data_IF_837540077839
#
_entry.id   IF_837540077839
#
_cell.length_a   1.000
_cell.length_b   1.000
_cell.length_c   1.000
_cell.angle_alpha   90.00
_cell.angle_beta   90.00
_cell.angle_gamma   90.00
#
_symmetry.space_group_name_H-M   'P 1'
#
loop_
_entity.id
_entity.type
_entity.pdbx_description
1 polymer ?
#
# COMPACT_ATOMS: atom_id res chain seq x y z
N UNK A 1 24.19 -9.20 -22.75
CA UNK A 1 23.46 -10.26 -22.18
C UNK A 1 22.07 -9.75 -22.23
N UNK A 2 21.17 -10.65 -22.77
CA UNK A 2 20.36 -10.07 -23.62
C UNK A 2 18.95 -10.22 -22.71
N UNK A 3 17.43 -9.62 -23.29
CA UNK A 3 16.36 -8.93 -23.16
C UNK A 3 15.85 -10.69 -22.58
N UNK A 4 16.23 -11.32 -22.89
CA UNK A 4 15.42 -12.77 -22.98
C UNK A 4 15.27 -13.07 -20.95
N UNK A 5 16.53 -12.97 -20.20
CA UNK A 5 15.92 -13.45 -19.00
C UNK A 5 15.50 -12.39 -18.07
N UNK A 6 14.91 -11.09 -18.71
CA UNK A 6 12.98 -10.42 -18.09
C UNK A 6 11.96 -11.40 -18.29
N UNK A 7 11.89 -12.52 -18.73
CA UNK A 7 10.89 -13.50 -19.44
C UNK A 7 11.07 -14.42 -18.82
N UNK A 8 10.91 -14.56 -17.13
CA UNK A 8 11.06 -15.67 -16.16
C UNK A 8 9.76 -14.98 -15.97
N UNK A 9 8.51 -16.54 -15.52
CA UNK A 9 7.41 -16.82 -15.03
C UNK A 9 8.15 -16.19 -13.39
N UNK A 10 6.96 -15.33 -12.88
CA UNK A 10 6.80 -15.27 -11.60
C UNK A 10 5.84 -15.73 -11.04
N UNK A 11 5.32 -16.56 -10.18
CA UNK A 11 4.41 -16.24 -9.05
C UNK A 11 3.50 -15.15 -8.02
N UNK A 12 2.40 -14.65 -8.44
CA UNK A 12 2.31 -13.74 -7.73
C UNK A 12 0.96 -14.33 -6.95
N UNK A 13 1.52 -13.72 -5.34
CA UNK A 13 0.24 -14.22 -4.43
C UNK A 13 0.19 -12.99 -3.56
N UNK A 14 -0.77 -11.83 -3.48
CA UNK A 14 -0.88 -10.86 -2.66
C UNK A 14 -2.13 -11.09 -2.03
N UNK A 15 -2.45 -9.96 -1.00
CA UNK A 15 -3.42 -9.82 -0.17
C UNK A 15 -3.75 -8.76 -0.79
N UNK A 16 -5.02 -8.41 -0.88
CA UNK A 16 -5.62 -6.73 -1.37
C UNK A 16 -6.39 -6.20 -0.63
N UNK A 17 -5.83 -5.27 0.15
CA UNK A 17 -6.72 -4.34 1.32
C UNK A 17 -7.04 -2.92 0.53
N UNK A 18 -8.04 -2.62 0.85
CA UNK A 18 -8.64 -1.44 0.20
C UNK A 18 -9.22 -0.74 1.71
N UNK A 19 -9.51 1.11 0.72
CA UNK A 19 -10.28 1.88 2.06
C UNK A 19 -11.09 2.47 0.52
N UNK A 20 -12.37 2.12 0.59
CA UNK A 20 -13.31 2.43 -0.50
C UNK A 20 -13.48 4.03 -0.13
N UNK A 21 -13.62 5.01 -1.34
CA UNK A 21 -14.07 6.22 -1.66
C UNK A 21 -15.06 6.98 -0.57
N UNK A 22 -15.44 7.73 0.35
CA UNK A 22 -16.49 7.81 1.21
C UNK A 22 -16.20 7.08 2.25
N UNK A 23 -15.80 6.20 2.58
CA UNK A 23 -15.64 5.57 4.02
C UNK A 23 -15.26 5.99 4.93
N UNK A 24 -16.10 6.11 5.70
CA UNK A 24 -15.75 6.65 7.64
C UNK A 24 -14.74 6.28 8.45
N UNK A 25 -13.56 6.61 8.09
CA UNK A 25 -12.40 6.71 8.88
C UNK A 25 -12.68 6.86 10.46
N UNK A 26 -12.07 5.74 11.33
CA UNK A 26 -12.01 6.45 13.27
C UNK A 26 -11.47 7.59 13.02
N UNK A 27 -11.31 8.46 14.06
CA UNK A 27 -10.55 9.35 14.56
C UNK A 27 -9.98 8.53 15.86
N UNK A 28 -9.50 7.24 15.71
CA UNK A 28 -9.11 6.56 17.30
C UNK A 28 -7.29 6.84 17.06
N UNK A 29 -6.61 7.00 15.66
CA UNK A 29 -5.14 7.22 15.33
C UNK A 29 -4.96 8.62 15.37
N UNK A 30 -3.68 9.31 15.46
CA UNK A 30 -3.48 10.71 15.75
C UNK A 30 -3.51 11.18 16.90
N UNK A 31 -3.97 11.06 18.28
CA UNK A 31 -4.27 11.65 19.17
C UNK A 31 -2.94 12.85 19.40
N UNK A 32 -1.95 11.84 19.47
CA UNK A 32 -0.44 12.07 19.81
C UNK A 32 0.73 11.65 19.27
N UNK A 33 0.18 11.77 17.93
CA UNK A 33 1.23 11.25 17.03
C UNK A 33 2.80 12.08 17.37
N UNK A 34 3.64 11.64 17.14
CA UNK A 34 4.80 13.08 17.63
C UNK A 34 5.89 13.45 16.43
N UNK A 35 5.43 12.81 15.64
CA UNK A 35 5.97 13.11 14.41
C UNK A 35 5.71 14.05 13.63
N UNK A 36 6.37 15.01 12.86
CA UNK A 36 6.21 15.56 11.59
C UNK A 36 5.75 15.05 10.11
N UNK A 37 4.61 14.68 9.64
CA UNK A 37 4.56 13.79 8.32
C UNK A 37 4.58 15.33 7.01
N UNK A 38 5.68 14.66 6.38
CA UNK A 38 6.00 15.57 5.19
C UNK A 38 5.24 14.83 3.78
N UNK A 39 5.02 15.81 2.72
CA UNK A 39 4.43 15.01 1.34
C UNK A 39 5.64 15.41 0.26
N UNK A 40 6.52 14.60 0.06
CA UNK A 40 7.50 14.82 -1.73
C UNK A 40 6.00 14.91 -2.61
N UNK A 41 6.75 16.06 -3.18
CA UNK A 41 5.45 15.77 -4.55
C UNK A 41 6.31 15.14 -5.93
N UNK A 42 7.72 15.31 -5.76
CA UNK A 42 8.53 15.07 -6.78
C UNK A 42 8.28 13.81 -6.64
N UNK A 43 8.59 12.76 -5.58
CA UNK A 43 8.47 11.34 -5.58
C UNK A 43 7.63 10.68 -5.48
N UNK A 44 6.40 11.82 -4.80
CA UNK A 44 4.93 11.05 -4.66
C UNK A 44 4.92 10.35 -3.74
N UNK A 45 5.30 10.88 -2.41
CA UNK A 45 5.80 10.13 -1.17
C UNK A 45 5.84 11.00 0.52
N UNK A 46 4.59 9.96 1.15
CA UNK A 46 4.65 10.47 2.66
C UNK A 46 6.17 10.12 2.79
N UNK A 47 6.75 11.24 4.12
CA UNK A 47 7.82 10.93 4.95
C UNK A 47 8.12 11.01 6.28
N UNK A 48 8.75 10.49 6.81
CA UNK A 48 9.20 11.40 8.08
C UNK A 48 10.58 11.33 8.48
N UNK A 49 11.20 12.25 8.96
CA UNK A 49 12.40 12.63 9.33
C UNK A 49 12.82 13.00 10.34
N UNK A 50 13.62 12.11 11.42
CA UNK A 50 14.03 13.31 12.56
C UNK A 50 15.73 13.33 11.94
N UNK A 51 16.19 14.34 12.92
CA UNK A 51 17.39 15.16 12.69
C UNK A 51 17.97 14.59 11.60
N UNK A 52 17.33 14.90 10.26
CA UNK A 52 17.63 14.70 8.96
C UNK A 52 17.46 13.15 8.68
N UNK A 53 17.48 12.21 9.03
CA UNK A 53 17.37 10.64 8.43
C UNK A 53 15.88 10.40 8.13
N UNK A 54 16.16 9.86 7.54
CA UNK A 54 14.53 9.12 7.35
C UNK A 54 14.57 8.09 8.00
N UNK A 55 12.97 8.11 8.76
CA UNK A 55 12.63 6.89 9.68
C UNK A 55 11.70 6.70 8.96
N UNK A 56 10.81 6.99 7.67
CA UNK A 56 9.32 6.25 7.44
C UNK A 56 9.28 6.73 6.02
N UNK A 57 8.92 6.01 5.16
CA UNK A 57 8.73 6.89 3.48
C UNK A 57 7.40 5.50 3.57
N UNK A 58 6.13 5.74 2.80
CA UNK A 58 5.20 5.74 2.26
C UNK A 58 4.75 6.10 0.45
N UNK A 59 5.10 5.04 -0.60
CA UNK A 59 5.14 5.75 -2.10
C UNK A 59 3.62 5.63 -2.20
N UNK A 60 3.05 6.91 -3.08
CA UNK A 60 1.61 6.63 -4.00
C UNK A 60 2.02 6.09 -5.16
N UNK A 61 0.96 5.57 -5.55
CA UNK A 61 1.13 5.43 -7.25
C UNK A 61 -0.37 5.70 -7.76
N UNK A 62 -0.43 6.40 -8.87
CA UNK A 62 -1.81 6.72 -9.23
C UNK A 62 -2.69 5.82 -10.64
N UNK A 63 -1.22 4.52 -10.65
CA UNK A 63 -1.85 3.69 -11.32
C UNK A 63 -0.82 2.42 -10.89
N UNK A 64 -1.21 1.45 -11.36
CA UNK A 64 -0.66 -0.12 -11.15
C UNK A 64 -0.98 -1.15 -11.90
N UNK A 65 -0.15 -1.70 -12.97
CA UNK A 65 -0.58 -2.64 -14.35
C UNK A 65 -1.11 -3.94 -13.15
N UNK A 66 -1.02 -4.14 -12.07
CA UNK A 66 -1.26 -5.48 -11.47
C UNK A 66 -2.80 -5.22 -11.22
N UNK A 67 -3.11 -4.12 -10.85
CA UNK A 67 -4.47 -3.42 -10.19
C UNK A 67 -5.32 -3.46 -11.85
N UNK A 68 -4.75 -3.15 -12.42
CA UNK A 68 -5.19 -2.75 -13.85
C UNK A 68 -5.67 -3.92 -14.20
N UNK A 69 -4.96 -4.92 -14.29
CA UNK A 69 -4.98 -6.73 -14.96
C UNK A 69 -5.95 -7.53 -14.10
N UNK A 70 -6.50 -7.09 -12.92
CA UNK A 70 -7.55 -7.43 -11.90
C UNK A 70 -8.63 -6.62 -12.13
N UNK A 71 -8.89 -5.98 -12.88
CA UNK A 71 -10.01 -5.30 -13.34
C UNK A 71 -10.83 -3.88 -12.62
N UNK A 72 -9.62 -3.25 -11.25
CA UNK A 72 -9.91 -2.63 -10.59
C UNK A 72 -9.51 -1.10 -11.60
N UNK A 73 -10.74 -0.16 -11.14
CA UNK A 73 -10.54 1.05 -12.57
C UNK A 73 -10.54 2.65 -11.57
N UNK A 74 -10.00 2.92 -12.05
CA UNK A 74 -9.66 4.89 -11.73
C UNK A 74 -10.79 5.43 -11.38
N UNK A 75 -10.59 6.66 -10.80
CA UNK A 75 -9.84 6.75 -9.67
C UNK A 75 -9.49 5.99 -8.43
N UNK A 76 -8.10 5.64 -8.66
CA UNK A 76 -7.54 5.01 -6.82
C UNK A 76 -6.12 5.88 -6.94
N UNK A 77 -5.70 5.48 -5.91
CA UNK A 77 -4.39 5.28 -5.23
C UNK A 77 -3.69 4.03 -5.13
N UNK A 78 -2.83 3.90 -5.13
CA UNK A 78 -1.92 2.42 -4.80
C UNK A 78 -1.26 3.11 -3.99
N UNK A 79 -0.98 2.35 -2.57
CA UNK A 79 0.28 2.79 -1.45
C UNK A 79 1.36 1.69 -1.81
N UNK A 80 2.35 1.72 -1.57
CA UNK A 80 2.96 0.51 -1.82
C UNK A 80 4.93 0.80 -1.57
N UNK A 81 5.70 0.71 -1.47
CA UNK A 81 7.26 0.67 -1.03
C UNK A 81 7.43 1.28 0.21
N UNK A 82 6.75 1.08 1.28
CA UNK A 82 7.23 1.41 2.39
C UNK A 82 8.07 0.89 3.28
N UNK A 83 8.50 1.75 3.73
CA UNK A 83 9.55 1.60 4.40
C UNK A 83 9.27 2.36 6.28
N UNK A 84 9.88 1.76 7.03
CA UNK A 84 9.93 2.02 8.28
C UNK A 84 11.35 1.77 9.01
N UNK A 85 12.52 2.60 9.59
CA UNK A 85 13.45 2.03 9.80
C UNK A 85 13.53 1.36 11.18
N UNK A 86 14.17 0.00 11.52
CA UNK A 86 14.15 -0.65 12.24
C UNK A 86 14.53 -0.18 13.65
N UNK A 87 15.02 0.83 14.00
CA UNK A 87 15.15 0.93 15.25
C UNK A 87 13.50 1.81 15.99
N UNK A 88 12.57 2.67 14.53
CA UNK A 88 11.61 3.09 14.43
C UNK A 88 10.08 2.51 14.75
N UNK A 89 10.36 0.79 14.39
CA UNK A 89 9.31 -0.17 14.55
C UNK A 89 8.58 -0.89 15.31
N UNK A 90 7.61 -0.79 15.70
CA UNK A 90 6.63 -0.90 16.95
C UNK A 90 5.63 0.12 17.30
N UNK A 91 6.42 0.79 16.99
CA UNK A 91 6.12 2.70 17.38
C UNK A 91 5.04 3.28 17.08
N UNK A 92 3.97 2.20 16.13
CA UNK A 92 2.56 2.60 15.20
C UNK A 92 3.11 3.96 14.18
N UNK A 93 4.51 4.39 14.19
CA UNK A 93 4.39 5.31 12.61
C UNK A 93 3.77 4.66 11.23
N UNK A 94 3.83 3.50 11.29
CA UNK A 94 3.15 3.15 9.87
C UNK A 94 1.84 2.93 9.26
N UNK A 95 0.74 2.20 10.88
CA UNK A 95 -0.35 2.78 11.24
C UNK A 95 -0.73 4.32 10.91
N UNK A 96 -0.23 4.93 11.72
CA UNK A 96 -0.52 6.08 11.75
C UNK A 96 -0.46 7.29 10.38
N UNK A 97 0.57 6.67 9.47
CA UNK A 97 1.12 7.41 8.09
C UNK A 97 -0.13 7.13 7.04
N UNK A 98 -0.33 5.64 7.04
CA UNK A 98 -1.53 5.01 6.10
C UNK A 98 -2.75 5.93 6.60
N UNK A 99 -3.26 6.10 7.83
CA UNK A 99 -4.27 6.83 8.21
C UNK A 99 -4.49 8.23 7.84
N UNK A 100 -3.48 8.84 7.93
CA UNK A 100 -2.96 10.28 7.49
C UNK A 100 -3.24 10.18 5.68
N UNK A 101 -2.60 9.41 5.18
CA UNK A 101 -2.91 9.15 3.95
C UNK A 101 -4.72 8.65 3.05
N UNK A 102 -4.83 8.07 4.19
CA UNK A 102 -6.63 7.55 3.93
C UNK A 102 -7.52 8.75 3.92
N UNK A 103 -7.14 9.39 5.52
CA UNK A 103 -7.99 10.92 5.64
C UNK A 103 -7.81 11.82 4.41
N UNK A 104 -7.01 12.18 3.77
CA UNK A 104 -6.39 12.87 2.78
C UNK A 104 -7.01 12.57 1.20
N UNK A 105 -7.25 11.04 1.09
CA UNK A 105 -7.54 10.59 -0.41
C UNK A 105 -9.08 9.52 -0.07
N UNK A 106 -9.65 9.66 0.75
CA UNK A 106 -10.55 8.63 0.87
C UNK A 106 -12.09 9.32 0.29
N UNK A 107 -11.77 10.38 0.55
CA UNK A 107 -13.21 11.56 -0.72
C UNK A 107 -12.95 11.82 -1.65
N UNK A 108 -11.87 11.30 -2.15
CA UNK A 108 -11.52 11.28 -3.79
C UNK A 108 -11.14 10.29 -4.31
N UNK A 109 -10.83 9.46 -4.04
CA UNK A 109 -10.02 7.78 -4.10
C UNK A 109 -10.16 6.42 -3.81
N UNK A 110 -10.51 5.20 -4.42
CA UNK A 110 -10.01 4.49 -3.82
C UNK A 110 -9.00 4.61 -3.19
N UNK A 111 -8.79 3.84 -1.80
CA UNK A 111 -6.91 3.40 -1.82
C UNK A 111 -7.01 2.09 -2.00
N UNK A 112 -5.95 1.66 -2.43
CA UNK A 112 -5.15 0.35 -2.20
C UNK A 112 -4.20 -0.38 -1.62
N UNK A 113 -4.04 -1.44 -1.10
CA UNK A 113 -2.44 -1.83 -0.39
C UNK A 113 -2.38 -2.83 -0.94
N UNK A 114 -1.63 -3.44 -1.61
CA UNK A 114 -1.26 -4.94 -1.89
C UNK A 114 -0.28 -5.27 -0.80
N UNK A 115 -0.23 -6.73 -0.28
CA UNK A 115 1.06 -7.21 0.93
C UNK A 115 1.34 -8.88 0.40
N UNK A 116 2.51 -9.27 0.54
CA UNK A 116 2.52 -10.73 1.00
C UNK A 116 1.90 -11.02 2.25
N UNK A 117 0.88 -12.66 1.75
CA UNK A 117 0.26 -13.11 2.41
C UNK A 117 1.50 -13.10 4.18
N UNK A 118 2.88 -13.38 4.20
CA UNK A 118 2.98 -13.85 5.14
C UNK A 118 3.77 -12.54 5.68
N UNK A 119 3.29 -11.39 5.20
CA UNK A 119 3.87 -10.09 5.99
C UNK A 119 2.92 -9.42 7.17
N UNK A 120 3.00 -10.34 8.27
CA UNK A 120 2.34 -10.11 9.85
C UNK A 120 2.05 -8.31 9.75
N UNK A 121 3.44 -8.21 10.09
CA UNK A 121 3.48 -6.75 10.48
C UNK A 121 3.39 -5.68 9.65
N UNK A 122 3.26 -5.48 8.49
CA UNK A 122 2.40 -4.76 7.33
C UNK A 122 0.56 -4.79 7.58
N UNK A 123 0.18 -6.08 7.54
CA UNK A 123 -1.13 -6.72 7.51
C UNK A 123 -1.79 -5.76 8.76
N UNK A 124 -1.39 -5.96 10.20
CA UNK A 124 -1.80 -5.78 11.05
C UNK A 124 -1.58 -3.66 11.21
N UNK A 125 -0.40 -3.42 10.42
CA UNK A 125 -0.42 -1.80 10.48
C UNK A 125 -1.50 -1.49 9.26
N UNK A 126 -2.12 -2.42 8.47
CA UNK A 126 -3.14 -1.27 7.21
C UNK A 126 -4.17 -1.87 7.95
N UNK A 127 -4.52 -2.49 8.66
CA UNK A 127 -5.90 -3.03 9.53
C UNK A 127 -6.16 -1.55 10.86
N UNK A 128 -5.20 -1.39 11.45
CA UNK A 128 -4.88 -0.09 12.14
C UNK A 128 -5.17 0.89 11.58
N UNK A 129 -4.99 0.99 10.41
CA UNK A 129 -5.01 2.52 9.82
C UNK A 129 -6.51 2.81 8.90
N UNK A 130 -7.12 1.71 9.30
CA UNK A 130 -8.59 1.26 8.88
C UNK A 130 -8.61 1.05 7.34
N UNK A 131 -8.03 0.22 6.74
CA UNK A 131 -7.87 -0.60 5.50
C UNK A 131 -8.30 -1.97 5.65
N UNK A 132 -9.17 -2.92 4.57
CA UNK A 132 -10.25 -3.79 4.98
C UNK A 132 -9.69 -4.60 4.30
N UNK A 133 -9.55 -6.08 4.52
CA UNK A 133 -8.57 -7.20 3.44
C UNK A 133 -10.40 -7.30 2.54
N UNK A 134 -9.88 -6.97 0.86
CA UNK A 134 -10.88 -7.18 0.23
C UNK A 134 -10.49 -8.76 -0.57
N UNK A 135 -9.57 -9.05 -1.03
CA UNK A 135 -9.23 -9.93 -1.80
C UNK A 135 -8.16 -10.25 -1.43
N UNK A 136 -7.61 -11.47 -2.28
CA UNK A 136 -6.35 -12.83 -2.74
C UNK A 136 -6.17 -12.77 -4.01
N UNK A 137 -5.42 -11.86 -4.56
CA UNK A 137 -4.77 -11.91 -6.06
C UNK A 137 -3.49 -12.77 -6.52
N UNK A 138 -4.19 -13.93 -7.35
CA UNK A 138 -3.00 -15.24 -7.56
C UNK A 138 -2.67 -14.67 -9.05
N UNK A 139 -1.67 -14.58 -9.70
CA UNK A 139 -1.29 -14.94 -11.21
C UNK A 139 -0.36 -15.31 -11.49
N UNK A 140 0.10 -16.17 -12.60
CA UNK A 140 1.76 -16.07 -13.26
C UNK A 140 1.83 -14.56 -13.83
N UNK A 141 2.62 -14.05 -13.64
CA UNK A 141 3.49 -13.07 -14.09
C UNK A 141 4.80 -12.96 -15.50
N UNK A 142 4.62 -12.84 -16.75
CA UNK A 142 5.67 -12.86 -17.58
C UNK A 142 5.76 -11.23 -17.90
N UNK A 143 6.72 -10.86 -17.89
CA UNK A 143 7.17 -9.13 -17.75
C UNK A 143 6.03 -8.24 -17.96
N UNK A 144 4.91 -7.93 -18.93
CA UNK A 144 4.16 -7.41 -18.53
C UNK A 144 2.55 -8.23 -18.31
N UNK A 145 2.63 -9.07 -19.31
CA UNK A 145 1.39 -9.96 -19.28
C UNK A 145 1.03 -10.74 -17.51
N UNK A 146 -0.31 -10.80 -17.53
CA UNK A 146 -0.35 -11.68 -16.03
C UNK A 146 -1.47 -12.99 -16.56
N UNK A 147 -1.22 -14.21 -16.41
CA UNK A 147 -1.73 -15.16 -16.50
C UNK A 147 -2.36 -15.97 -15.22
N UNK A 148 -3.35 -16.44 -15.80
CA UNK A 148 -4.36 -17.36 -14.60
C UNK A 148 -4.82 -16.92 -13.98
N UNK A 149 -5.11 -15.66 -13.53
CA UNK A 149 -5.42 -14.03 -13.01
C UNK A 149 -6.58 -14.76 -12.50
N UNK A 150 -7.09 -15.06 -11.13
CA UNK A 150 -7.46 -15.67 -9.87
C UNK A 150 -7.67 -14.46 -8.32
N UNK A 151 -9.00 -14.22 -8.32
CA UNK A 151 -9.37 -13.36 -7.18
C UNK A 151 -10.15 -14.27 -6.10
N UNK A 152 -9.69 -14.36 -5.17
CA UNK A 152 -10.55 -15.22 -3.82
C UNK A 152 -10.88 -14.02 -3.23
N UNK A 153 -12.16 -13.23 -2.93
CA UNK A 153 -12.68 -13.12 -2.01
C UNK A 153 -12.16 -13.41 -0.06
N UNK A 154 -12.13 -12.05 0.34
CA UNK A 154 -11.68 -12.57 1.97
C UNK A 154 -13.12 -12.11 2.65
N UNK A 155 -13.93 -12.35 3.38
CA UNK A 155 -15.29 -12.46 3.98
C UNK A 155 -14.82 -11.88 5.13
#
# INVERSE_FOLDING_TARGET
MGLLNKLKPFPVDLLLYSCTRNSALSDALNKDFPYQIDFSEADSQFIIKEKGNLIHRSKLFTSSLLLKNFGYKQPYIAIGDCFTDDNYRGQGIYPNVLHHILKKFVSTHDVYMLVAPTNTPSIKGMEKAGLIPLARLRCLKIGPIYLNKNTVKID
#
